data_IF_357116510409
#
_entry.id   IF_357116510409
#
_cell.length_a   1.000
_cell.length_b   1.000
_cell.length_c   1.000
_cell.angle_alpha   90.00
_cell.angle_beta   90.00
_cell.angle_gamma   90.00
#
_symmetry.space_group_name_H-M   'P 1'
#
loop_
_entity.id
_entity.type
_entity.pdbx_description
1 polymer ?
#
# COMPACT_ATOMS: atom_id res chain seq x y z
N UNK A 1 -12.09 15.87 -7.81
CA UNK A 1 -11.87 15.63 -6.76
C UNK A 1 -10.74 16.56 -5.81
N UNK A 2 -11.47 17.22 -4.91
CA UNK A 2 -10.19 17.91 -4.33
C UNK A 2 -9.00 16.80 -3.73
N UNK A 3 -8.02 17.43 -3.00
CA UNK A 3 -6.94 16.20 -2.19
C UNK A 3 -7.88 15.74 -1.03
N UNK A 4 -8.24 17.11 -0.55
CA UNK A 4 -9.00 16.87 1.22
C UNK A 4 -10.47 15.69 0.24
N UNK A 5 -10.87 16.22 -0.16
CA UNK A 5 -11.97 15.05 -0.80
C UNK A 5 -11.81 13.67 -0.88
N UNK A 6 -10.46 13.43 -1.75
CA UNK A 6 -10.27 11.92 -1.56
C UNK A 6 -9.58 11.43 -0.87
N UNK A 7 -8.90 12.16 0.47
CA UNK A 7 -8.27 12.03 1.81
C UNK A 7 -9.59 11.34 2.69
N UNK A 8 -10.59 12.15 2.54
CA UNK A 8 -11.89 11.61 3.44
C UNK A 8 -12.25 10.28 2.98
N UNK A 9 -12.21 10.22 1.82
CA UNK A 9 -12.97 8.75 0.99
C UNK A 9 -11.70 7.80 1.21
N UNK A 10 -10.63 8.34 0.79
CA UNK A 10 -9.70 6.86 1.15
C UNK A 10 -9.69 6.49 2.66
N UNK A 11 -10.16 7.42 3.71
CA UNK A 11 -9.92 7.23 5.24
C UNK A 11 -11.39 6.08 5.23
N UNK A 12 -12.61 7.05 4.75
CA UNK A 12 -14.20 6.39 5.02
C UNK A 12 -13.74 4.90 4.67
N UNK A 13 -13.32 4.89 3.48
CA UNK A 13 -13.17 3.46 2.64
C UNK A 13 -12.74 2.13 3.56
N UNK A 14 -10.96 3.00 4.05
CA UNK A 14 -10.12 1.86 5.50
C UNK A 14 -11.12 1.85 6.47
N UNK A 15 -11.86 2.62 7.20
CA UNK A 15 -12.49 2.81 8.15
C UNK A 15 -13.47 1.52 8.11
N UNK A 16 -14.41 1.62 6.88
CA UNK A 16 -15.29 0.33 6.35
C UNK A 16 -14.60 -0.61 7.04
N UNK A 17 -13.56 -0.47 5.87
CA UNK A 17 -13.36 -1.98 5.91
C UNK A 17 -12.71 -3.18 7.27
N UNK A 18 -12.22 -2.10 8.05
CA UNK A 18 -11.57 -2.51 9.44
C UNK A 18 -12.97 -2.67 10.27
N UNK A 19 -13.85 -2.05 9.85
CA UNK A 19 -15.24 -2.03 10.52
C UNK A 19 -15.60 -3.59 10.24
N UNK A 20 -16.24 -4.18 9.06
CA UNK A 20 -16.71 -5.00 8.03
C UNK A 20 -15.40 -5.92 8.84
N UNK A 21 -14.36 -6.06 8.76
CA UNK A 21 -13.13 -7.12 9.12
C UNK A 21 -13.78 -7.30 10.62
N UNK A 22 -13.70 -7.02 11.34
CA UNK A 22 -14.08 -7.10 12.44
C UNK A 22 -15.23 -7.89 13.02
N UNK A 23 -16.37 -7.06 12.73
CA UNK A 23 -17.59 -8.07 12.20
C UNK A 23 -17.89 -9.09 11.88
N UNK A 24 -16.97 -9.48 10.54
CA UNK A 24 -17.23 -10.53 10.27
C UNK A 24 -16.34 -11.61 9.80
N UNK A 25 -14.98 -11.32 11.09
CA UNK A 25 -14.05 -11.73 11.49
C UNK A 25 -13.22 -12.08 9.88
N UNK A 26 -13.30 -11.61 9.02
CA UNK A 26 -12.61 -11.83 7.76
C UNK A 26 -11.75 -10.20 7.10
N UNK A 27 -10.09 -11.00 7.45
CA UNK A 27 -9.54 -10.17 6.87
C UNK A 27 -9.60 -9.54 5.55
N UNK A 28 -10.49 -10.28 4.63
CA UNK A 28 -10.66 -9.71 3.21
C UNK A 28 -11.60 -8.68 2.69
N UNK A 29 -11.99 -8.59 4.27
CA UNK A 29 -12.90 -7.00 3.99
C UNK A 29 -11.92 -5.52 4.14
N UNK A 30 -10.97 -5.83 4.82
CA UNK A 30 -9.95 -4.60 4.79
C UNK A 30 -8.58 -4.60 3.58
N UNK A 31 -8.83 -5.78 3.06
CA UNK A 31 -7.93 -6.08 1.76
C UNK A 31 -8.32 -5.39 0.78
N UNK A 32 -9.92 -5.75 0.81
CA UNK A 32 -11.45 -5.14 -0.49
C UNK A 32 -10.91 -3.36 -0.35
N UNK A 33 -10.67 -3.34 1.15
CA UNK A 33 -10.82 -1.71 1.19
C UNK A 33 -9.48 -0.93 1.23
N UNK A 34 -8.35 -1.62 0.79
CA UNK A 34 -7.28 -0.77 1.07
C UNK A 34 -7.11 -1.23 -0.94
N UNK A 35 -7.73 -1.97 -1.70
CA UNK A 35 -7.45 -1.59 -2.48
C UNK A 35 -8.34 -0.52 -3.35
N UNK A 36 -9.57 -0.63 -2.93
CA UNK A 36 -10.58 0.49 -2.83
C UNK A 36 -10.00 1.61 -3.06
N UNK A 37 -9.20 2.09 -1.91
CA UNK A 37 -7.97 2.85 -1.21
C UNK A 37 -7.14 3.15 -2.61
N UNK A 38 -6.69 2.44 -2.96
CA UNK A 38 -5.73 2.07 -3.90
C UNK A 38 -6.07 3.16 -5.13
N UNK A 39 -7.24 2.36 -5.48
CA UNK A 39 -7.82 2.88 -6.84
C UNK A 39 -8.17 4.30 -6.22
N UNK A 40 -8.81 5.04 -5.70
CA UNK A 40 -9.61 5.99 -5.19
C UNK A 40 -8.12 7.12 -5.62
N UNK A 41 -6.95 6.84 -4.69
CA UNK A 41 -6.11 7.50 -4.93
C UNK A 41 -4.95 7.92 -6.15
N UNK A 42 -4.91 6.59 -7.38
CA UNK A 42 -5.12 6.46 -8.12
C UNK A 42 -5.68 7.11 -9.66
N UNK A 43 -6.82 7.22 -9.00
CA UNK A 43 -8.16 7.76 -10.33
C UNK A 43 -8.21 6.37 -10.97
N UNK A 44 -7.42 5.14 -10.85
CA UNK A 44 -7.73 3.97 -11.34
C UNK A 44 -6.65 3.76 -12.63
N UNK A 45 -5.80 4.30 -12.85
CA UNK A 45 -4.86 4.30 -13.60
C UNK A 45 -3.50 4.23 -13.23
N UNK A 46 -2.87 3.36 -12.42
CA UNK A 46 -1.66 3.24 -12.08
C UNK A 46 -1.66 1.41 -12.14
N UNK A 47 -1.68 0.74 -11.34
CA UNK A 47 -1.81 -0.37 -11.13
C UNK A 47 -3.41 -1.04 -11.78
N UNK A 48 -3.51 -1.72 -12.28
CA UNK A 48 -4.61 -2.46 -13.52
C UNK A 48 -5.21 -3.72 -12.74
N UNK A 49 -3.94 -4.54 -12.54
CA UNK A 49 -3.88 -5.97 -11.85
C UNK A 49 -4.43 -5.68 -10.93
N UNK A 50 -5.33 -6.63 -10.01
CA UNK A 50 -5.83 -6.75 -8.38
C UNK A 50 -4.45 -7.18 -7.75
N UNK A 51 -4.23 -8.06 -8.23
CA UNK A 51 -3.10 -8.74 -6.86
C UNK A 51 -1.83 -7.77 -6.97
N UNK A 52 -1.29 -7.21 -8.20
CA UNK A 52 -0.41 -5.89 -8.51
C UNK A 52 -0.85 -5.30 -6.97
N UNK A 53 -1.96 -4.58 -7.23
CA UNK A 53 -1.99 -3.93 -6.17
C UNK A 53 -2.19 -3.96 -4.66
N UNK A 54 -2.65 -5.23 -4.53
CA UNK A 54 -3.09 -5.97 -3.06
C UNK A 54 -1.42 -5.95 -2.69
N UNK A 55 -0.40 -7.00 -3.30
CA UNK A 55 0.77 -6.77 -3.53
C UNK A 55 1.40 -5.55 -2.55
N UNK A 56 1.30 -4.32 -3.43
CA UNK A 56 1.54 -3.05 -3.43
C UNK A 56 1.06 -3.14 -1.63
N UNK A 57 -0.14 -2.65 -1.68
CA UNK A 57 -0.82 -2.14 -0.21
C UNK A 57 -1.23 -2.67 1.16
N UNK A 58 -1.34 -3.69 0.45
CA UNK A 58 -1.42 -4.95 1.57
C UNK A 58 -0.79 -5.84 1.39
N UNK A 59 0.19 -6.27 1.54
CA UNK A 59 1.21 -7.34 1.65
C UNK A 59 1.36 -8.59 3.00
N UNK A 60 1.92 -9.31 2.73
CA UNK A 60 1.79 -10.29 3.57
C UNK A 60 1.85 -9.90 5.00
N UNK A 61 3.21 -9.12 5.33
CA UNK A 61 3.20 -8.19 6.46
C UNK A 61 1.82 -7.70 7.37
N UNK A 62 0.66 -6.99 6.69
CA UNK A 62 -0.32 -6.24 6.60
C UNK A 62 -1.15 -7.39 6.90
N UNK A 63 -1.40 -8.27 5.99
CA UNK A 63 -2.19 -9.69 6.11
C UNK A 63 -2.11 -10.31 7.61
N UNK A 64 -0.78 -10.96 8.00
CA UNK A 64 -0.43 -11.38 8.78
C UNK A 64 -0.55 -10.03 10.09
N UNK A 65 -0.19 -9.13 10.45
CA UNK A 65 -1.06 -7.98 11.48
C UNK A 65 -2.21 -7.85 11.99
N UNK A 66 -2.72 -8.14 10.29
CA UNK A 66 -4.99 -7.83 10.74
C UNK A 66 -5.26 -9.09 11.24
N UNK A 67 -4.77 -10.44 10.90
CA UNK A 67 -5.07 -12.08 11.07
C UNK A 67 -4.88 -12.11 12.61
N UNK A 68 -3.48 -11.27 13.07
CA UNK A 68 -3.09 -11.61 14.59
C UNK A 68 -3.89 -10.38 14.90
N UNK A 69 -4.84 -9.27 15.27
CA UNK A 69 -5.74 -8.41 15.31
C UNK A 69 -6.64 -8.67 15.95
N UNK A 70 -7.35 -9.91 14.54
CA UNK A 70 -8.48 -10.23 14.71
C UNK A 70 -8.60 -11.82 15.47
N UNK A 71 -7.58 -12.27 15.61
CA UNK A 71 -7.64 -13.47 16.43
C UNK A 71 -7.18 -12.70 18.53
N UNK A 72 -6.94 -11.48 18.68
CA UNK A 72 -7.23 -11.34 19.99
C UNK A 72 -8.50 -9.85 20.68
N UNK A 73 -9.50 -10.53 19.40
CA UNK A 73 -10.50 -9.65 19.00
C UNK A 73 -11.33 -9.44 20.39
N UNK A 74 -11.79 -10.91 20.51
CA UNK A 74 -12.24 -11.23 21.24
C UNK A 74 -11.39 -11.81 22.92
N UNK A 75 -10.13 -11.51 22.92
CA UNK A 75 -9.93 -11.90 24.56
C UNK A 75 -9.04 -10.96 24.98
N UNK A 76 -8.79 -9.57 24.01
CA UNK A 76 -8.20 -8.39 24.47
C UNK A 76 -8.31 -7.33 23.06
N UNK A 77 -9.44 -6.89 23.50
CA UNK A 77 -9.91 -5.67 22.65
C UNK A 77 -8.66 -4.25 22.79
N UNK A 78 -8.18 -4.07 23.81
CA UNK A 78 -7.33 -2.76 23.65
C UNK A 78 -6.18 -3.35 22.56
N UNK A 79 -5.36 -4.56 22.63
CA UNK A 79 -4.43 -5.20 21.93
C UNK A 79 -4.54 -4.92 20.57
N UNK A 80 -5.73 -5.64 20.08
CA UNK A 80 -6.57 -5.54 18.89
C UNK A 80 -6.49 -4.29 18.22
N UNK A 81 -6.87 -3.61 18.75
CA UNK A 81 -6.82 -2.37 18.46
C UNK A 81 -5.97 -1.87 18.28
N UNK A 82 -5.02 -1.58 19.00
CA UNK A 82 -3.53 -0.92 18.56
C UNK A 82 -2.98 -1.86 17.06
N UNK A 83 -3.26 -3.23 17.70
CA UNK A 83 -2.42 -4.61 16.16
C UNK A 83 -3.37 -3.41 14.80
N UNK A 84 -4.40 -3.49 14.73
CA UNK A 84 -5.17 -3.04 13.65
C UNK A 84 -5.34 -1.79 13.10
N UNK A 85 -4.80 -0.85 14.36
CA UNK A 85 -4.82 0.60 13.81
C UNK A 85 -3.07 0.55 12.79
N UNK A 86 -2.12 -0.23 13.59
CA UNK A 86 -0.85 0.09 13.36
C UNK A 86 -1.01 -1.05 11.43
N UNK A 87 -1.79 -1.85 11.36
CA UNK A 87 -2.20 -2.56 10.26
C UNK A 87 -2.72 -1.27 9.05
N UNK A 88 -3.26 -0.27 9.45
CA UNK A 88 -3.98 0.77 8.73
C UNK A 88 -3.12 2.29 8.54
N UNK A 89 -2.03 2.14 9.86
CA UNK A 89 -1.15 3.24 9.26
C UNK A 89 -0.66 2.73 8.86
N UNK A 90 -0.02 1.27 8.61
CA UNK A 90 0.87 0.75 7.78
C UNK A 90 0.51 0.60 5.95
N UNK A 91 -0.68 0.48 5.92
CA UNK A 91 -1.27 0.53 4.43
C UNK A 91 -1.43 2.14 3.97
N UNK A 92 -1.76 3.28 4.85
CA UNK A 92 -1.76 4.39 4.81
C UNK A 92 -0.45 5.36 4.08
N UNK A 93 0.39 4.65 4.65
CA UNK A 93 1.64 5.20 4.60
C UNK A 93 2.24 4.73 3.07
N UNK A 94 1.83 3.37 2.85
CA UNK A 94 1.91 2.73 1.20
C UNK A 94 0.97 3.91 0.25
N UNK A 95 -0.17 4.02 0.49
CA UNK A 95 -0.95 4.87 -0.50
C UNK A 95 -0.42 6.08 -0.25
N UNK A 96 -0.01 6.71 0.68
CA UNK A 96 1.22 8.19 0.50
C UNK A 96 1.92 7.87 -0.22
N UNK A 97 2.94 7.26 -0.36
CA UNK A 97 4.08 6.64 -1.64
C UNK A 97 3.79 6.54 -2.79
N UNK A 98 2.51 6.76 -3.09
CA UNK A 98 1.77 6.45 -4.44
C UNK A 98 1.76 7.63 -4.86
N UNK A 99 2.35 8.42 -6.27
CA UNK A 99 2.15 9.40 -6.51
C UNK A 99 0.48 9.89 -7.14
N UNK A 100 0.12 10.57 -6.99
CA UNK A 100 -0.96 11.03 -7.53
C UNK A 100 -1.15 11.30 -9.29
N UNK A 101 -0.39 10.97 -9.88
CA UNK A 101 -0.13 11.54 -11.29
C UNK A 101 1.31 10.67 -11.90
N UNK A 102 1.74 10.01 -11.17
CA UNK A 102 3.01 9.17 -11.93
C UNK A 102 2.97 7.77 -12.58
N UNK A 103 1.84 6.95 -12.80
CA UNK A 103 2.19 5.80 -12.96
C UNK A 103 1.22 5.95 -14.79
N UNK A 104 2.13 7.12 -15.70
CA UNK A 104 1.50 6.44 -16.93
C UNK A 104 2.19 5.80 -17.09
N UNK A 105 2.07 5.01 -17.97
CA UNK A 105 2.83 3.93 -18.64
C UNK A 105 4.10 4.29 -19.42
N UNK A 106 5.18 4.51 -19.01
CA UNK A 106 5.78 4.50 -20.26
C UNK A 106 6.36 3.00 -21.40
N UNK A 107 5.65 2.99 -21.87
CA UNK A 107 5.76 2.10 -23.07
C UNK A 107 7.23 3.07 -23.41
N UNK A 108 8.70 1.89 -23.52
CA UNK A 108 9.64 2.32 -23.99
C UNK A 108 9.73 2.18 -25.39
N UNK A 109 9.25 3.93 -25.97
CA UNK A 109 9.65 4.12 -27.30
C UNK A 109 10.74 4.25 -27.64
N UNK A 110 11.61 4.05 -28.05
CA UNK A 110 13.20 4.60 -28.70
C UNK A 110 14.01 5.21 -27.29
N UNK A 111 14.97 4.84 -27.35
CA UNK A 111 16.36 5.63 -27.30
C UNK A 111 16.56 5.68 -25.40
N UNK A 112 16.85 4.02 -25.00
CA UNK A 112 17.60 4.12 -23.50
C UNK A 112 19.01 4.54 -23.98
N UNK A 113 19.72 6.03 -23.25
CA UNK A 113 20.88 6.15 -23.15
C UNK A 113 20.94 5.37 -21.63
N UNK A 114 21.32 4.46 -21.52
CA UNK A 114 21.42 3.73 -20.11
C UNK A 114 22.08 4.17 -19.05
N UNK A 115 21.95 5.44 -18.21
CA UNK A 115 21.93 5.84 -17.42
C UNK A 115 21.51 4.93 -15.56
N UNK A 116 22.56 3.70 -15.64
CA UNK A 116 22.93 3.06 -14.16
C UNK A 116 22.72 3.86 -13.10
N UNK A 117 21.53 3.87 -12.59
CA UNK A 117 22.01 4.29 -10.78
C UNK A 117 21.39 3.47 -10.27
N UNK A 118 21.96 2.44 -9.75
CA UNK A 118 22.09 1.35 -8.94
C UNK A 118 21.22 1.78 -7.61
N UNK A 119 20.65 1.53 -7.28
CA UNK A 119 20.10 1.59 -6.06
C UNK A 119 19.34 0.30 -4.87
N UNK A 120 20.76 0.24 -4.35
CA UNK A 120 20.89 -0.66 -2.95
C UNK A 120 22.04 -0.31 -1.91
N UNK A 121 21.93 -0.36 -0.78
CA UNK A 121 22.43 0.29 0.14
C UNK A 121 24.11 -0.45 0.36
N UNK A 122 24.91 -1.24 0.03
CA UNK A 122 25.67 -1.76 0.06
C UNK A 122 26.90 -1.77 -1.06
N UNK A 123 26.83 -1.50 -2.18
CA UNK A 123 28.06 -1.24 -3.11
C UNK A 123 28.80 -0.37 -2.88
N UNK A 124 30.18 -0.65 -2.70
CA UNK A 124 31.54 0.38 -2.76
C UNK A 124 31.64 0.75 -4.40
N UNK A 125 31.73 2.09 -3.68
CA UNK A 125 32.72 2.61 -5.31
C UNK A 125 33.79 2.06 -5.49
N UNK A 126 34.87 1.78 -6.24
CA UNK A 126 35.97 1.80 -7.34
C UNK A 126 36.04 2.64 -8.13
N UNK A 127 37.33 3.26 -8.16
CA UNK A 127 37.47 4.05 -9.06
C UNK A 127 38.62 3.62 -9.93
N UNK A 128 38.20 3.02 -11.06
CA UNK A 128 39.64 2.74 -11.96
C UNK A 128 39.95 4.30 -13.36
N UNK A 129 41.11 4.52 -13.06
CA UNK A 129 41.60 5.72 -14.19
C UNK A 129 42.34 5.01 -15.04
N UNK A 130 42.12 5.80 -16.12
CA UNK A 130 42.65 5.50 -17.26
C UNK A 130 43.73 5.65 -17.21
N UNK A 131 44.51 5.06 -18.01
CA UNK A 131 46.07 4.95 -18.31
C UNK A 131 46.74 5.84 -19.05
#
# INVERSE_FOLDING_TARGET
>A
MSKDEMTDRITEALQKGIRDTIENKDHSAFERAAKEAYRIRTGGRALTDDDAIINHVFPSDVRQTVALGLHLVDSDKEKASVILKGALEAVLRRLSAVPHSSWQGERPTGEARATKRSWWPFGRNRKEEPS
#
